data_IF_434666533538
#
_entry.id   IF_434666533538
#
_cell.length_a   1.000
_cell.length_b   1.000
_cell.length_c   1.000
_cell.angle_alpha   90.00
_cell.angle_beta   90.00
_cell.angle_gamma   90.00
#
_symmetry.space_group_name_H-M   'P 1'
#
loop_
_entity.id
_entity.type
_entity.pdbx_description
1 polymer ?
#
# COMPACT_ATOMS: atom_id res chain seq x y z
N UNK A 1 -18.73 -23.27 0.93
CA UNK A 1 -17.35 -22.45 0.04
C UNK A 1 -17.37 -21.20 0.85
N UNK A 2 -18.03 -20.34 0.78
CA UNK A 2 -17.54 -18.77 1.85
C UNK A 2 -16.89 -19.64 2.80
N UNK A 3 -17.11 -20.18 3.94
CA UNK A 3 -16.59 -20.46 4.95
C UNK A 3 -14.72 -20.91 4.86
N UNK A 4 -14.80 -21.43 3.85
CA UNK A 4 -13.69 -22.28 3.25
C UNK A 4 -12.77 -21.35 3.00
N UNK A 5 -12.95 -19.90 2.09
CA UNK A 5 -12.42 -18.95 1.38
C UNK A 5 -12.19 -17.80 3.22
N UNK A 6 -13.04 -17.33 4.26
CA UNK A 6 -13.06 -17.04 4.95
C UNK A 6 -12.10 -17.81 6.01
N UNK A 7 -11.25 -18.89 6.04
CA UNK A 7 -10.47 -19.56 6.88
C UNK A 7 -9.12 -19.32 5.98
N UNK A 8 -8.94 -19.10 4.92
CA UNK A 8 -7.61 -19.05 4.00
C UNK A 8 -7.44 -17.58 4.75
N UNK A 9 -7.99 -16.58 4.22
CA UNK A 9 -8.46 -14.87 4.58
C UNK A 9 -7.21 -14.70 6.04
N UNK A 10 -8.40 -15.33 6.80
CA UNK A 10 -7.79 -15.47 8.37
C UNK A 10 -6.24 -15.90 8.86
N UNK A 11 -6.00 -17.50 7.96
CA UNK A 11 -4.86 -17.61 7.64
C UNK A 11 -3.75 -16.83 7.26
N UNK A 12 -3.61 -16.37 5.81
CA UNK A 12 -3.08 -15.33 5.55
C UNK A 12 -2.79 -14.13 6.37
N UNK A 13 -3.86 -13.27 7.05
CA UNK A 13 -3.47 -12.42 8.05
C UNK A 13 -3.05 -12.55 9.43
N UNK A 14 -3.06 -13.91 9.81
CA UNK A 14 -2.09 -14.17 11.01
C UNK A 14 -0.77 -14.71 10.56
N UNK A 15 -0.21 -15.27 9.55
CA UNK A 15 0.88 -15.23 8.69
C UNK A 15 1.48 -13.79 8.56
N UNK A 16 0.73 -12.83 7.68
CA UNK A 16 1.52 -11.94 7.51
C UNK A 16 1.98 -10.89 8.88
N UNK A 17 1.10 -11.30 10.12
CA UNK A 17 1.65 -10.82 11.55
C UNK A 17 2.59 -11.42 12.11
N UNK A 18 3.05 -12.47 11.66
CA UNK A 18 3.76 -13.20 12.22
C UNK A 18 5.15 -12.89 11.92
N UNK A 19 4.96 -12.38 10.56
CA UNK A 19 6.20 -11.64 9.26
C UNK A 19 6.56 -10.64 10.22
N UNK A 20 5.48 -9.80 10.33
CA UNK A 20 5.96 -8.27 10.27
C UNK A 20 6.52 -7.90 11.60
N UNK A 21 5.99 -9.05 12.77
CA UNK A 21 6.37 -9.22 14.33
C UNK A 21 8.26 -9.67 14.21
N UNK A 22 8.39 -10.75 13.54
CA UNK A 22 9.61 -10.96 12.81
C UNK A 22 10.40 -9.92 12.28
N UNK A 23 10.13 -9.27 11.57
CA UNK A 23 10.52 -7.98 10.74
C UNK A 23 10.85 -6.82 11.42
N UNK A 24 9.75 -6.43 12.21
CA UNK A 24 10.03 -5.76 13.18
C UNK A 24 11.09 -5.90 14.18
N UNK A 25 11.65 -6.83 14.61
CA UNK A 25 12.13 -7.36 15.44
C UNK A 25 13.80 -7.23 14.65
N UNK A 26 13.87 -8.00 13.64
CA UNK A 26 15.13 -7.80 12.67
C UNK A 26 15.61 -6.51 12.53
N UNK A 27 14.55 -5.57 12.75
CA UNK A 27 14.77 -4.31 12.51
C UNK A 27 15.09 -3.28 13.41
N UNK A 28 15.25 -4.02 14.49
CA UNK A 28 15.56 -3.37 15.76
C UNK A 28 14.79 -3.05 16.89
N UNK A 29 13.24 -3.68 16.85
CA UNK A 29 12.13 -3.15 17.90
C UNK A 29 12.32 -3.59 18.89
N UNK A 30 12.27 -3.41 20.50
CA UNK A 30 12.76 -3.79 21.79
C UNK A 30 11.47 -5.35 21.84
N UNK A 31 12.23 -6.43 22.57
CA UNK A 31 11.89 -7.96 22.44
C UNK A 31 11.03 -8.39 23.55
N UNK A 32 12.12 -7.80 24.74
CA UNK A 32 11.48 -8.37 26.17
C UNK A 32 11.09 -6.94 27.07
N UNK A 33 11.07 -5.83 26.86
CA UNK A 33 10.52 -4.94 27.49
C UNK A 33 9.43 -4.23 27.15
N UNK A 34 9.33 -4.73 25.58
CA UNK A 34 8.18 -3.84 25.26
C UNK A 34 7.24 -4.70 24.29
N UNK A 35 7.38 -5.81 24.23
CA UNK A 35 6.80 -6.78 23.09
C UNK A 35 5.06 -6.90 22.98
N UNK A 36 4.63 -5.88 23.96
CA UNK A 36 3.43 -5.78 23.00
C UNK A 36 3.06 -4.67 22.34
N UNK A 37 3.76 -3.39 22.63
CA UNK A 37 3.98 -2.21 21.27
C UNK A 37 4.59 -3.07 20.41
N UNK A 38 5.61 -3.73 19.98
CA UNK A 38 5.83 -4.42 18.83
C UNK A 38 4.66 -5.33 18.34
N UNK A 39 3.83 -6.16 19.23
CA UNK A 39 2.32 -6.67 18.88
C UNK A 39 1.34 -5.37 17.57
N UNK A 40 1.54 -4.05 18.56
CA UNK A 40 0.43 -3.81 18.22
C UNK A 40 1.37 -2.41 17.20
N UNK A 41 2.53 -2.73 16.65
CA UNK A 41 2.92 -2.18 15.51
C UNK A 41 2.40 -3.40 13.94
N UNK A 42 3.23 -4.40 14.39
CA UNK A 42 2.74 -5.81 13.35
C UNK A 42 1.40 -5.83 13.44
N UNK A 43 0.35 -5.67 13.99
CA UNK A 43 -1.03 -5.41 14.27
C UNK A 43 -1.41 -4.33 12.90
N UNK A 44 -0.89 -3.52 13.25
CA UNK A 44 -1.07 -1.88 12.22
C UNK A 44 -0.45 -2.00 10.87
N UNK A 45 0.53 -2.66 11.21
CA UNK A 45 1.01 -2.93 9.30
C UNK A 45 0.41 -4.00 8.60
N UNK A 46 -0.48 -5.49 9.71
CA UNK A 46 -0.49 -5.72 9.60
C UNK A 46 -2.62 -5.81 8.50
N UNK A 47 -3.12 -5.10 9.70
CA UNK A 47 -4.31 -4.52 9.13
C UNK A 47 -4.41 -3.45 7.91
N UNK A 48 -3.45 -2.73 7.86
CA UNK A 48 -2.93 -1.52 6.99
C UNK A 48 -2.92 -2.18 5.64
N UNK A 49 -1.72 -3.44 5.18
CA UNK A 49 -1.68 -4.08 3.87
C UNK A 49 -2.82 -4.70 3.51
N UNK A 50 -2.87 -5.77 4.27
CA UNK A 50 -4.21 -6.92 4.32
C UNK A 50 -5.69 -6.06 4.02
N UNK A 51 -6.19 -5.49 4.89
CA UNK A 51 -7.30 -4.89 4.44
C UNK A 51 -7.61 -4.98 2.93
N UNK A 52 -6.71 -4.12 2.41
CA UNK A 52 -7.03 -3.60 1.09
C UNK A 52 -6.59 -4.75 0.29
N UNK A 53 -5.64 -5.85 0.69
CA UNK A 53 -5.55 -6.79 0.04
C UNK A 53 -6.45 -7.65 -0.40
N UNK A 54 -7.23 -7.93 0.56
CA UNK A 54 -8.10 -9.42 1.12
C UNK A 54 -9.25 -8.56 0.52
N UNK A 55 -9.81 -7.51 0.40
CA UNK A 55 -10.87 -7.21 -0.22
C UNK A 55 -11.12 -7.32 -1.94
N UNK A 56 -9.35 -6.84 -2.51
CA UNK A 56 -9.38 -7.26 -4.26
C UNK A 56 -8.92 -8.81 -4.45
N UNK A 57 -8.46 -9.72 -3.28
CA UNK A 57 -7.88 -10.98 -3.75
C UNK A 57 -7.44 -11.86 -2.85
N UNK A 58 -7.80 -13.11 -2.88
CA UNK A 58 -7.68 -14.17 -2.71
C UNK A 58 -6.30 -14.12 -1.81
N UNK A 59 -6.20 -14.33 -0.11
CA UNK A 59 -5.00 -14.74 0.10
C UNK A 59 -4.49 -15.70 0.14
N UNK A 60 -3.47 -15.74 -0.88
CA UNK A 60 -2.60 -16.98 -1.36
C UNK A 60 -1.31 -15.95 -2.20
N UNK A 61 -0.36 -16.93 -2.29
CA UNK A 61 1.08 -16.18 -2.21
C UNK A 61 1.50 -15.51 -3.48
N UNK A 62 0.58 -16.21 -4.60
CA UNK A 62 0.64 -15.76 -5.91
C UNK A 62 -0.46 -14.50 -6.09
N UNK A 63 -1.19 -14.21 -5.68
CA UNK A 63 -1.98 -13.01 -5.53
C UNK A 63 -0.76 -11.89 -4.73
N UNK A 64 -0.30 -12.65 -3.59
CA UNK A 64 0.85 -11.17 -3.07
C UNK A 64 1.80 -11.22 -4.02
N UNK A 65 2.35 -11.77 -4.50
CA UNK A 65 3.13 -11.51 -5.75
C UNK A 65 2.77 -10.44 -6.90
N UNK A 66 1.56 -10.51 -7.54
CA UNK A 66 0.95 -9.90 -8.45
C UNK A 66 1.09 -8.10 -8.16
N UNK A 67 0.68 -8.52 -6.53
CA UNK A 67 0.88 -7.16 -6.08
C UNK A 67 2.17 -6.44 -5.56
N UNK A 68 2.97 -7.41 -5.66
CA UNK A 68 4.70 -7.07 -5.56
C UNK A 68 4.95 -6.74 -6.83
N UNK A 69 4.64 -6.60 -7.84
CA UNK A 69 4.83 -6.47 -9.05
C UNK A 69 3.76 -6.15 -10.12
N UNK A 70 2.87 -5.28 -9.99
CA UNK A 70 1.68 -4.97 -10.24
C UNK A 70 1.42 -4.05 -11.66
N UNK A 71 0.89 -5.02 -12.29
CA UNK A 71 0.77 -5.12 -13.67
C UNK A 71 -1.08 -4.54 -13.85
N UNK A 72 -2.15 -5.10 -13.37
CA UNK A 72 -3.33 -4.31 -13.45
C UNK A 72 -3.67 -2.98 -12.14
N UNK A 73 -5.06 -2.11 -12.67
CA UNK A 73 -5.01 -1.61 -11.74
C UNK A 73 -5.18 -1.62 -10.54
N UNK A 74 -5.75 -2.50 -10.23
CA UNK A 74 -6.21 -3.03 -8.96
C UNK A 74 -5.38 -3.74 -8.00
N UNK A 75 -4.11 -4.26 -8.63
CA UNK A 75 -3.22 -4.82 -8.17
C UNK A 75 -1.90 -3.39 -7.91
N UNK A 76 -1.95 -2.58 -8.55
CA UNK A 76 -1.21 -0.85 -8.49
C UNK A 76 -2.18 -0.57 -6.74
N UNK A 77 -3.03 -0.69 -7.38
CA UNK A 77 -4.06 0.32 -5.83
C UNK A 77 -3.77 -0.16 -4.57
N UNK A 78 -3.95 -1.72 -4.72
CA UNK A 78 -3.21 -2.25 -3.49
C UNK A 78 -1.64 -2.14 -2.86
N UNK A 79 -0.62 -2.08 -4.30
CA UNK A 79 0.37 -2.04 -4.08
C UNK A 79 0.98 -0.62 -3.55
N UNK A 80 0.30 0.54 -4.23
CA UNK A 80 0.30 1.67 -3.39
C UNK A 80 0.24 1.90 -1.95
N UNK A 81 -0.92 1.48 -1.99
CA UNK A 81 -1.05 1.10 -0.06
C UNK A 81 -0.53 0.76 0.41
N UNK A 82 0.30 -0.26 0.44
CA UNK A 82 0.89 -1.11 1.14
C UNK A 82 2.30 -0.93 1.14
N UNK A 83 2.90 -0.65 -0.33
CA UNK A 83 4.20 0.04 -0.33
C UNK A 83 4.19 1.36 0.78
N UNK A 84 3.65 2.38 0.56
CA UNK A 84 3.10 3.82 1.38
C UNK A 84 3.41 3.26 2.90
N UNK A 85 2.42 2.52 3.02
CA UNK A 85 1.84 2.13 4.77
C UNK A 85 3.69 1.43 5.35
N UNK A 86 4.44 0.93 4.67
CA UNK A 86 5.69 0.30 5.10
C UNK A 86 7.07 1.21 4.96
N UNK A 87 6.70 1.86 3.60
CA UNK A 87 7.95 3.04 4.02
C UNK A 87 7.72 4.03 5.01
N UNK A 88 6.22 4.54 4.83
CA UNK A 88 5.73 5.59 5.99
C UNK A 88 6.58 4.26 7.47
N UNK A 89 5.43 3.91 7.52
CA UNK A 89 6.46 3.21 9.39
C UNK A 89 8.15 3.51 9.08
N UNK A 90 8.73 3.08 8.62
CA UNK A 90 10.28 2.75 8.34
C UNK A 90 10.92 4.47 8.25
N UNK A 91 10.53 5.48 7.33
CA UNK A 91 11.28 6.62 7.24
C UNK A 91 10.86 7.15 8.49
N UNK A 92 9.34 7.07 9.34
CA UNK A 92 9.18 7.88 10.68
C UNK A 92 9.85 7.09 11.68
N UNK A 93 10.43 5.67 11.72
CA UNK A 93 11.48 5.06 12.53
C UNK A 93 12.84 6.55 12.38
N UNK A 94 13.02 7.06 11.67
CA UNK A 94 14.06 7.98 11.98
C UNK A 94 13.76 9.25 13.06
N UNK A 95 12.59 9.02 13.39
CA UNK A 95 12.30 10.03 14.45
C UNK A 95 12.39 9.20 15.77
N UNK A 96 12.84 8.19 15.76
CA UNK A 96 13.25 7.32 17.29
C UNK A 96 14.66 8.10 17.62
N UNK A 97 15.56 8.12 17.06
CA UNK A 97 16.77 8.38 16.73
C UNK A 97 17.23 10.04 17.21
N UNK A 98 16.33 10.87 16.96
CA UNK A 98 16.21 12.13 17.10
C UNK A 98 16.42 12.80 18.39
N UNK A 99 17.07 12.91 19.32
CA UNK A 99 17.09 13.02 20.75
C UNK A 99 15.98 14.57 21.24
N UNK A 100 14.86 14.35 20.98
CA UNK A 100 13.82 15.69 21.39
C UNK A 100 13.41 15.46 22.55
N UNK A 101 13.30 14.18 23.01
CA UNK A 101 13.26 13.39 24.51
C UNK A 101 11.77 13.53 24.37
N UNK A 102 10.80 13.62 23.58
CA UNK A 102 9.27 13.75 23.43
C UNK A 102 8.71 12.43 23.77
N UNK A 103 7.44 12.41 24.71
CA UNK A 103 6.58 10.80 24.68
C UNK A 103 6.05 10.55 23.24
N UNK A 104 6.19 11.42 22.69
CA UNK A 104 5.23 10.77 21.04
C UNK A 104 6.53 10.13 20.45
N UNK A 105 7.22 10.13 20.71
CA UNK A 105 8.57 9.94 19.86
C UNK A 105 9.04 8.29 20.56
N UNK A 106 8.27 7.78 21.88
CA UNK A 106 8.64 6.44 22.39
C UNK A 106 8.13 5.34 21.50
N UNK A 107 8.87 4.65 20.88
CA UNK A 107 8.10 2.92 20.72
C UNK A 107 6.74 2.81 20.98
N UNK A 108 6.13 2.05 19.90
CA UNK A 108 6.23 2.32 18.41
C UNK A 108 5.54 3.39 17.64
N UNK A 109 5.04 4.42 18.63
CA UNK A 109 4.05 5.47 18.22
C UNK A 109 4.49 6.24 16.60
N UNK A 110 5.74 6.73 16.46
CA UNK A 110 6.11 7.28 15.02
C UNK A 110 6.04 6.88 14.08
N UNK A 111 6.12 5.20 14.25
CA UNK A 111 6.00 4.26 13.22
C UNK A 111 4.42 3.65 12.54
N UNK A 112 3.30 3.53 13.87
CA UNK A 112 2.58 3.53 13.31
C UNK A 112 1.48 4.50 13.11
N UNK A 113 2.37 6.02 13.57
CA UNK A 113 1.75 7.40 12.67
C UNK A 113 2.03 7.25 11.67
N UNK A 114 3.24 7.08 11.12
CA UNK A 114 4.10 6.82 9.87
C UNK A 114 2.99 5.69 8.61
N UNK A 115 3.01 4.69 9.39
CA UNK A 115 2.21 3.20 8.66
C UNK A 115 0.76 4.03 8.56
N UNK A 116 -0.32 5.20 8.88
CA UNK A 116 -1.17 5.63 8.62
C UNK A 116 -1.10 6.57 7.43
N UNK A 117 -0.41 7.96 7.90
CA UNK A 117 -0.04 8.28 6.80
C UNK A 117 0.76 8.11 5.31
N UNK A 118 1.38 7.06 5.54
CA UNK A 118 1.95 6.54 4.37
C UNK A 118 1.06 5.47 4.16
N UNK A 119 0.09 5.02 4.51
CA UNK A 119 -0.84 4.52 3.59
C UNK A 119 -2.25 5.29 3.32
N UNK A 120 -2.53 6.48 3.40
CA UNK A 120 -2.91 7.36 3.53
C UNK A 120 -2.43 8.38 1.61
N UNK A 121 -1.12 8.47 1.65
CA UNK A 121 -0.52 8.69 0.83
C UNK A 121 -0.46 7.92 -0.26
N UNK A 122 -0.24 6.94 -0.01
CA UNK A 122 -0.24 5.70 -1.01
C UNK A 122 -1.60 5.70 -1.69
N UNK A 123 -2.36 5.92 -0.97
CA UNK A 123 -3.71 5.94 -1.80
C UNK A 123 -3.68 7.52 -2.17
N UNK A 124 -3.93 8.53 -2.28
CA UNK A 124 -3.52 9.33 -2.89
C UNK A 124 -2.87 9.57 -3.89
N UNK A 125 -1.60 8.99 -4.27
CA UNK A 125 -0.52 8.60 -5.03
C UNK A 125 -1.37 8.20 -5.84
N UNK A 126 -1.82 6.85 -5.81
CA UNK A 126 -2.40 6.18 -6.99
C UNK A 126 -3.74 6.93 -7.11
N UNK A 127 -4.80 7.26 -6.69
CA UNK A 127 -5.49 8.55 -7.57
C UNK A 127 -5.21 9.38 -8.38
N UNK A 128 -4.23 9.76 -8.02
CA UNK A 128 -3.47 11.24 -8.88
C UNK A 128 -3.03 10.82 -10.24
N UNK A 129 -1.84 9.55 -10.05
CA UNK A 129 -1.41 9.29 -11.06
C UNK A 129 -2.46 8.31 -12.11
N UNK A 130 -3.88 7.50 -12.22
CA UNK A 130 -4.76 7.14 -12.42
C UNK A 130 -5.74 8.40 -12.67
N UNK A 131 -5.79 9.32 -12.37
CA UNK A 131 -7.00 10.91 -12.73
C UNK A 131 -6.04 11.10 -14.01
N UNK A 132 -4.67 11.42 -13.37
CA UNK A 132 -3.64 12.01 -14.90
C UNK A 132 -3.60 11.25 -16.25
N UNK A 133 -3.90 10.09 -16.17
CA UNK A 133 -3.39 8.82 -17.37
C UNK A 133 -4.59 8.63 -17.69
N UNK A 134 -5.93 8.94 -17.07
CA UNK A 134 -7.02 8.85 -17.96
C UNK A 134 -7.28 10.61 -18.45
N UNK A 135 -6.89 11.48 -18.11
CA UNK A 135 -6.91 12.75 -18.79
C UNK A 135 -5.70 12.59 -20.08
N UNK A 136 -4.61 12.07 -19.60
CA UNK A 136 -3.74 11.90 -20.81
C UNK A 136 -4.64 11.28 -22.16
N UNK A 137 -5.35 10.26 -21.85
CA UNK A 137 -5.49 9.17 -22.90
C UNK A 137 -6.99 9.93 -23.33
N UNK A 138 -7.89 10.66 -22.62
CA UNK A 138 -8.64 11.53 -23.04
C UNK A 138 -8.61 12.52 -24.13
N UNK A 139 -7.10 13.70 -23.62
CA UNK A 139 -6.35 14.30 -24.46
C UNK A 139 -5.98 13.88 -25.97
N UNK A 140 -5.60 12.50 -25.92
CA UNK A 140 -4.97 11.86 -27.16
C UNK A 140 -6.03 11.53 -28.15
N UNK A 141 -7.25 11.07 -27.63
CA UNK A 141 -7.80 10.26 -28.53
C UNK A 141 -8.94 11.93 -29.23
N UNK A 142 -8.92 12.85 -28.38
CA UNK A 142 -9.64 14.35 -28.88
C UNK A 142 -9.28 14.56 -30.00
N UNK A 143 -7.23 14.64 -30.12
CA UNK A 143 -6.16 14.83 -31.28
C UNK A 143 -6.67 14.18 -32.42
N UNK A 144 -6.45 12.61 -31.90
CA UNK A 144 -7.02 11.39 -32.98
C UNK A 144 -8.47 11.67 -33.64
N UNK A 145 -9.40 12.43 -33.35
CA UNK A 145 -10.72 12.55 -33.93
C UNK A 145 -10.42 13.84 -34.66
N UNK A 146 -10.02 14.59 -34.09
CA UNK A 146 -9.91 16.20 -34.65
C UNK A 146 -8.82 15.76 -36.32
N UNK A 147 -7.68 15.15 -35.98
CA UNK A 147 -6.98 15.03 -37.24
C UNK A 147 -7.88 14.09 -38.49
N UNK A 148 -8.48 12.82 -37.93
CA UNK A 148 -9.42 12.27 -38.90
C UNK A 148 -10.10 12.95 -39.70
N UNK A 149 -10.93 14.14 -38.91
CA UNK A 149 -12.30 14.81 -39.41
C UNK A 149 -11.43 15.97 -40.56
N UNK A 150 -10.47 16.25 -40.03
CA UNK A 150 -9.50 17.13 -41.07
C UNK A 150 -9.01 16.63 -42.46
N UNK A 151 -8.45 15.39 -41.95
CA UNK A 151 -7.86 14.24 -43.03
C UNK A 151 -8.89 14.00 -44.18
N UNK A 152 -10.01 13.65 -43.53
CA UNK A 152 -11.73 13.40 -44.49
C UNK A 152 -11.56 14.55 -45.32
N UNK A 153 -12.03 15.83 -44.97
CA UNK A 153 -12.65 17.01 -45.10
C UNK A 153 -11.37 17.40 -46.36
N UNK A 154 -10.00 17.36 -47.28
CA UNK A 154 -9.41 17.43 -47.64
C UNK A 154 -9.15 15.92 -49.26
N UNK A 155 -9.77 15.52 -48.70
CA UNK A 155 -10.13 14.10 -49.25
C UNK A 155 -11.34 13.33 -50.37
N UNK A 156 -12.07 14.56 -50.02
CA UNK A 156 -13.95 15.06 -51.23
C UNK A 156 -13.30 16.36 -51.91
N UNK A 157 -11.98 17.69 -51.80
CA UNK A 157 -11.83 18.61 -52.67
C UNK A 157 -10.66 18.23 -53.78
#
# INVERSE_FOLDING_TARGET
>A
MAKLSFIRQLKFAAWSFCIYFIVCILLGAPIFEQWKETGLMSLVLTICTNIPFLMFFEGNLDNLRSVLAPSLPEEKFVAFIGYGCVIGAWLSAGFLVLDWDRPWQAWPIPCIVGAVLGTFTGWVIFKLISYLSRYRISSASSYGSFSQVSSDKYRYD
#
